data_IF_532953319200
#
_entry.id   IF_532953319200
#
_cell.length_a   1.000
_cell.length_b   1.000
_cell.length_c   1.000
_cell.angle_alpha   90.00
_cell.angle_beta   90.00
_cell.angle_gamma   90.00
#
_symmetry.space_group_name_H-M   'P 1'
#
loop_
_entity.id
_entity.type
_entity.pdbx_description
1 polymer ?
#
# COMPACT_ATOMS: atom_id res chain seq x y z
N UNK A 1 22.98 11.45 -8.20
CA UNK A 1 22.94 11.40 -6.04
C UNK A 1 21.82 11.43 -6.28
N UNK A 2 20.88 10.13 -6.28
CA UNK A 2 19.37 9.76 -5.38
C UNK A 2 19.51 9.17 -4.15
N UNK A 3 19.88 9.65 -3.00
CA UNK A 3 19.76 9.16 -1.45
C UNK A 3 18.34 8.36 -1.83
N UNK A 4 18.61 6.98 -1.28
CA UNK A 4 17.65 6.17 -0.74
C UNK A 4 17.46 6.08 0.48
N UNK A 5 16.72 6.86 1.21
CA UNK A 5 16.41 6.94 2.65
C UNK A 5 15.48 6.04 2.82
N UNK A 6 16.07 4.89 3.89
CA UNK A 6 14.97 4.18 4.72
C UNK A 6 14.21 4.88 5.78
N UNK A 7 12.91 4.74 5.97
CA UNK A 7 12.46 5.25 6.69
C UNK A 7 12.21 3.89 8.11
N UNK A 8 12.72 3.48 8.79
CA UNK A 8 12.60 2.54 9.82
C UNK A 8 11.32 3.78 10.99
N UNK A 9 9.89 2.84 11.12
CA UNK A 9 9.26 3.17 11.81
C UNK A 9 9.40 2.63 13.29
N UNK A 10 9.89 2.93 13.99
CA UNK A 10 10.09 2.22 15.42
C UNK A 10 8.81 2.74 16.53
N UNK A 11 8.20 1.58 17.03
CA UNK A 11 7.33 1.59 18.18
C UNK A 11 8.16 2.11 19.44
N UNK A 12 7.00 2.73 20.25
CA UNK A 12 7.99 3.22 21.64
C UNK A 12 7.80 2.19 22.35
N UNK A 13 9.37 1.80 23.09
CA UNK A 13 9.48 1.45 24.10
C UNK A 13 9.06 1.78 25.69
N UNK A 14 8.58 1.10 26.57
CA UNK A 14 8.31 1.75 27.62
C UNK A 14 8.84 2.21 28.54
N UNK A 15 8.55 3.10 29.32
CA UNK A 15 9.68 4.18 30.58
C UNK A 15 9.98 2.69 31.96
N UNK A 16 11.06 3.11 32.61
CA UNK A 16 11.59 2.36 33.44
C UNK A 16 11.13 2.85 34.55
N UNK A 17 10.16 2.06 35.46
CA UNK A 17 9.79 1.59 36.70
C UNK A 17 11.24 1.33 37.40
N UNK A 18 11.42 1.99 38.48
CA UNK A 18 12.44 2.68 39.23
C UNK A 18 12.54 1.49 40.54
N UNK A 19 13.48 1.93 41.52
CA UNK A 19 13.43 1.12 42.86
C UNK A 19 14.58 -0.09 42.68
N UNK A 20 15.84 0.14 43.14
CA UNK A 20 16.81 -0.63 43.98
C UNK A 20 16.14 -0.50 45.48
N UNK A 21 16.48 -1.67 45.94
CA UNK A 21 16.63 -1.59 47.54
C UNK A 21 18.16 -2.60 47.73
N UNK A 22 18.90 -1.54 48.49
CA UNK A 22 20.11 -2.37 49.12
C UNK A 22 19.83 -3.28 49.77
N UNK A 23 21.42 -4.11 49.96
CA UNK A 23 21.27 -5.76 51.08
C UNK A 23 21.95 -6.63 50.24
N UNK A 24 23.02 -6.63 50.83
CA UNK A 24 24.51 -7.88 50.87
C UNK A 24 23.79 -7.85 52.32
N UNK A 25 23.95 -9.66 52.18
CA UNK A 25 25.22 -10.29 52.66
C UNK A 25 26.24 -11.45 52.13
N UNK A 26 26.68 -11.84 52.34
CA UNK A 26 27.70 -13.34 52.28
C UNK A 26 27.20 -14.45 52.42
N UNK A 27 27.71 -15.37 51.80
CA UNK A 27 26.75 -16.85 52.20
C UNK A 27 27.36 -17.67 50.56
N UNK A 28 27.95 -18.76 50.80
CA UNK A 28 28.76 -19.69 50.13
C UNK A 28 28.07 -19.95 48.52
N UNK A 29 28.62 -20.40 47.59
CA UNK A 29 28.23 -20.74 45.92
C UNK A 29 28.41 -22.46 46.08
N UNK A 30 27.18 -22.85 46.09
CA UNK A 30 27.02 -24.23 45.70
C UNK A 30 26.99 -24.05 44.10
N UNK A 31 28.06 -25.38 43.63
CA UNK A 31 28.19 -25.92 42.60
C UNK A 31 27.04 -26.55 41.65
N UNK A 32 26.79 -26.02 40.92
CA UNK A 32 25.16 -26.72 40.64
C UNK A 32 25.33 -26.39 38.81
N UNK A 33 25.10 -26.79 38.08
CA UNK A 33 24.11 -27.44 36.78
C UNK A 33 24.20 -26.28 35.70
N UNK A 34 24.93 -26.47 34.59
CA UNK A 34 24.73 -25.14 33.26
C UNK A 34 23.57 -25.84 32.94
N UNK A 35 22.53 -24.56 33.39
CA UNK A 35 21.68 -24.08 32.30
C UNK A 35 21.76 -24.80 30.87
N UNK A 36 20.71 -25.36 30.11
CA UNK A 36 20.91 -25.89 28.67
C UNK A 36 20.16 -24.33 28.86
N UNK A 37 20.99 -23.69 27.22
CA UNK A 37 21.04 -22.60 26.74
C UNK A 37 19.22 -22.13 26.10
N UNK A 38 18.97 -21.73 26.41
CA UNK A 38 17.36 -21.33 26.22
C UNK A 38 17.39 -21.28 24.46
N UNK A 39 16.81 -22.04 24.17
CA UNK A 39 17.03 -21.99 21.99
C UNK A 39 16.05 -20.56 22.17
N UNK A 40 17.01 -20.15 21.29
CA UNK A 40 16.33 -18.41 21.12
C UNK A 40 15.69 -18.67 19.71
N UNK A 41 14.30 -18.43 19.95
CA UNK A 41 13.62 -18.14 19.29
C UNK A 41 13.79 -17.63 18.14
N UNK A 42 13.33 -18.64 17.14
CA UNK A 42 13.81 -18.29 15.98
C UNK A 42 13.56 -16.94 15.47
N UNK A 43 14.39 -16.35 14.83
CA UNK A 43 14.27 -14.04 14.43
C UNK A 43 13.32 -14.47 13.64
N UNK A 44 12.40 -13.57 14.21
CA UNK A 44 11.56 -13.68 12.94
C UNK A 44 12.04 -12.61 12.17
N UNK A 45 11.49 -13.58 10.59
CA UNK A 45 11.75 -13.02 9.02
C UNK A 45 11.80 -11.60 9.07
N UNK A 46 13.42 -10.60 8.77
CA UNK A 46 13.39 -9.31 8.85
C UNK A 46 12.50 -9.15 7.83
N UNK A 47 11.23 -8.03 8.21
CA UNK A 47 9.98 -7.42 7.76
C UNK A 47 10.65 -6.72 6.17
N UNK A 48 9.77 -7.71 5.21
CA UNK A 48 9.69 -7.18 3.71
C UNK A 48 9.25 -5.87 4.07
N UNK A 49 9.92 -4.60 4.21
CA UNK A 49 9.84 -3.31 3.80
C UNK A 49 9.62 -2.70 2.65
N UNK A 50 8.73 -2.13 2.74
CA UNK A 50 8.33 -1.22 1.35
C UNK A 50 9.35 0.03 1.38
N UNK A 51 10.16 0.01 0.07
CA UNK A 51 11.11 1.14 -0.27
C UNK A 51 10.83 1.84 -1.03
N UNK A 52 11.01 3.17 -0.67
CA UNK A 52 10.33 4.81 -1.39
C UNK A 52 11.70 4.82 -2.03
N UNK A 53 11.73 4.62 -3.59
CA UNK A 53 12.40 4.20 -4.28
C UNK A 53 11.79 5.40 -5.74
N UNK A 54 12.91 6.16 -6.49
CA UNK A 54 12.41 6.96 -7.35
C UNK A 54 12.21 6.24 -8.29
N UNK A 55 11.87 6.67 -9.55
CA UNK A 55 11.08 5.62 -11.07
C UNK A 55 12.08 4.90 -11.32
N UNK A 56 13.46 5.77 -11.35
CA UNK A 56 14.56 4.67 -12.33
C UNK A 56 15.47 4.05 -11.36
N UNK A 57 15.49 4.24 -10.47
CA UNK A 57 15.55 3.08 -9.13
C UNK A 57 14.62 1.49 -9.14
N UNK A 58 13.60 2.01 -9.15
CA UNK A 58 12.08 0.92 -8.96
C UNK A 58 12.53 0.21 -10.29
N UNK A 59 13.02 0.35 -11.15
CA UNK A 59 13.21 -0.31 -12.10
C UNK A 59 14.66 -1.04 -11.96
N UNK A 60 15.56 -0.76 -11.61
CA UNK A 60 16.86 -1.28 -11.25
C UNK A 60 17.51 -1.73 -9.89
N UNK A 61 15.94 -1.90 -9.07
CA UNK A 61 15.92 -2.99 -8.17
C UNK A 61 15.86 -3.83 -7.99
N UNK A 62 16.10 -4.83 -9.21
CA UNK A 62 15.82 -6.42 -10.07
C UNK A 62 14.23 -6.81 -9.46
N UNK A 63 14.50 -8.14 -9.77
CA UNK A 63 13.28 -8.73 -9.79
C UNK A 63 12.19 -8.20 -10.59
N UNK A 64 12.11 -8.14 -11.60
CA UNK A 64 11.28 -7.12 -12.43
C UNK A 64 10.17 -8.48 -12.82
N UNK A 65 10.68 -9.81 -13.56
CA UNK A 65 10.08 -10.89 -13.89
C UNK A 65 9.02 -11.27 -12.91
N UNK A 66 8.93 -11.12 -11.41
CA UNK A 66 8.42 -11.41 -10.44
C UNK A 66 7.36 -10.03 -10.44
N UNK A 67 8.28 -9.09 -10.17
CA UNK A 67 6.86 -7.46 -9.67
C UNK A 67 6.01 -7.47 -10.77
N UNK A 68 6.70 -7.47 -12.16
CA UNK A 68 5.63 -7.03 -13.37
C UNK A 68 4.24 -8.02 -13.25
N UNK A 69 4.58 -8.80 -13.76
CA UNK A 69 3.18 -9.96 -13.51
C UNK A 69 2.38 -9.30 -12.38
N UNK A 70 3.09 -9.26 -10.91
CA UNK A 70 2.46 -9.05 -9.55
C UNK A 70 1.70 -8.00 -9.85
N UNK A 71 2.47 -7.04 -10.41
CA UNK A 71 1.85 -5.57 -10.48
C UNK A 71 0.49 -5.52 -11.61
N UNK A 72 0.50 -6.42 -12.25
CA UNK A 72 -0.63 -6.29 -13.54
C UNK A 72 -1.34 -7.06 -13.21
N UNK A 73 -1.58 -8.24 -12.30
CA UNK A 73 -2.92 -9.16 -11.88
C UNK A 73 -3.34 -7.88 -10.91
N UNK A 74 -2.27 -7.71 -9.67
CA UNK A 74 -3.06 -7.10 -9.07
C UNK A 74 -3.98 -6.06 -9.59
N UNK A 75 -3.70 -5.00 -10.10
CA UNK A 75 -3.89 -4.23 -11.12
C UNK A 75 -5.90 -4.22 -12.08
N UNK A 76 -5.39 -5.74 -12.32
CA UNK A 76 -6.32 -6.22 -12.87
C UNK A 76 -7.61 -6.57 -11.90
N UNK A 77 -7.28 -7.58 -10.62
CA UNK A 77 -7.76 -7.81 -9.41
C UNK A 77 -8.70 -7.03 -9.03
N UNK A 78 -8.16 -5.38 -9.20
CA UNK A 78 -8.59 -4.16 -8.65
C UNK A 78 -9.61 -3.63 -9.22
N UNK A 79 -9.71 -3.83 -10.40
CA UNK A 79 -10.40 -3.34 -11.20
C UNK A 79 -11.59 -4.13 -11.16
N UNK A 80 -11.54 -5.40 -11.18
CA UNK A 80 -12.55 -6.31 -11.17
C UNK A 80 -13.19 -6.27 -9.70
N UNK A 81 -12.28 -5.90 -8.58
CA UNK A 81 -13.01 -5.91 -7.63
C UNK A 81 -14.05 -4.72 -7.12
N UNK A 82 -13.51 -3.38 -7.66
CA UNK A 82 -14.30 -2.19 -8.19
C UNK A 82 -15.96 -2.38 -8.71
N UNK A 83 -15.53 -3.63 -9.99
CA UNK A 83 -16.91 -3.73 -10.66
C UNK A 83 -18.16 -5.04 -9.41
N UNK A 84 -17.25 -5.50 -8.87
CA UNK A 84 -18.07 -6.29 -8.04
C UNK A 84 -18.87 -5.70 -7.34
N UNK A 85 -18.40 -4.79 -6.67
CA UNK A 85 -18.68 -4.03 -5.56
C UNK A 85 -19.99 -3.09 -6.15
N UNK A 86 -19.57 -2.16 -7.52
CA UNK A 86 -20.88 -1.71 -8.20
C UNK A 86 -22.43 -2.45 -8.64
N UNK A 87 -21.93 -3.62 -8.73
CA UNK A 87 -22.95 -4.43 -9.55
C UNK A 87 -23.53 -5.16 -7.88
N UNK A 88 -22.83 -4.96 -6.68
CA UNK A 88 -23.91 -5.16 -5.75
C UNK A 88 -24.17 -4.25 -5.26
N UNK A 89 -24.15 -3.11 -5.57
CA UNK A 89 -25.03 -1.82 -4.92
C UNK A 89 -25.68 -1.60 -3.74
N UNK A 90 -24.42 -1.79 -2.74
CA UNK A 90 -24.71 -1.77 -0.86
C UNK A 90 -24.24 -0.43 -1.15
N UNK A 91 -23.15 0.34 -1.59
CA UNK A 91 -21.93 1.38 -1.32
C UNK A 91 -21.01 1.05 -1.78
N UNK A 92 -20.15 1.83 -2.17
CA UNK A 92 -18.88 2.39 -2.65
C UNK A 92 -17.83 2.55 -2.05
N UNK A 93 -16.64 2.21 -2.15
CA UNK A 93 -15.21 3.12 -1.81
C UNK A 93 -15.21 4.47 -1.61
N UNK A 94 -14.92 5.80 -1.30
CA UNK A 94 -14.92 7.20 -1.08
C UNK A 94 -14.69 7.36 -2.59
N UNK A 95 -13.74 6.88 -2.91
CA UNK A 95 -13.58 7.49 -4.24
C UNK A 95 -14.00 7.11 -5.64
N UNK A 96 -15.04 5.42 -5.59
CA UNK A 96 -15.88 4.78 -6.25
C UNK A 96 -17.72 5.85 -6.35
N UNK A 97 -17.65 6.03 -5.19
CA UNK A 97 -18.54 7.46 -4.96
C UNK A 97 -18.17 8.44 -5.91
N UNK A 98 -17.01 9.05 -5.90
CA UNK A 98 -17.19 9.95 -6.69
C UNK A 98 -17.24 9.83 -8.51
N UNK A 99 -16.43 8.85 -8.52
CA UNK A 99 -16.14 8.07 -10.03
C UNK A 99 -17.51 7.85 -10.60
N UNK A 100 -18.74 7.06 -9.90
CA UNK A 100 -19.51 7.04 -9.86
C UNK A 100 -20.94 8.17 -10.36
N UNK A 101 -20.40 9.19 -9.14
CA UNK A 101 -20.88 9.93 -9.34
C UNK A 101 -20.89 10.88 -10.51
N UNK A 102 -19.84 11.20 -11.16
CA UNK A 102 -19.02 11.84 -12.45
C UNK A 102 -19.96 11.06 -13.52
N UNK A 103 -20.46 9.91 -14.06
CA UNK A 103 -20.66 9.43 -15.16
C UNK A 103 -22.43 9.80 -15.09
N UNK A 104 -22.92 10.23 -14.09
CA UNK A 104 -24.14 10.98 -14.24
C UNK A 104 -24.07 12.40 -14.90
N UNK A 105 -22.99 13.04 -15.17
CA UNK A 105 -23.03 14.12 -15.77
C UNK A 105 -21.83 14.18 -16.85
N UNK A 106 -20.92 12.95 -16.83
CA UNK A 106 -20.32 12.96 -18.09
C UNK A 106 -20.67 12.29 -18.97
N UNK A 107 -20.73 11.80 -20.13
CA UNK A 107 -20.81 10.61 -20.85
C UNK A 107 -19.57 9.84 -21.18
N UNK A 108 -19.45 9.02 -20.23
CA UNK A 108 -17.98 8.53 -20.06
C UNK A 108 -18.36 7.23 -19.30
N UNK A 109 -17.90 5.88 -19.88
CA UNK A 109 -17.80 4.86 -18.92
C UNK A 109 -17.22 4.67 -17.56
N UNK A 110 -17.52 4.38 -16.50
CA UNK A 110 -16.83 3.93 -15.18
C UNK A 110 -15.49 3.50 -15.28
N UNK A 111 -14.86 3.27 -16.15
CA UNK A 111 -13.21 3.04 -16.16
C UNK A 111 -12.63 3.98 -17.20
N UNK A 112 -13.13 4.50 -17.57
CA UNK A 112 -12.92 6.00 -18.54
C UNK A 112 -12.66 7.44 -17.61
N UNK A 113 -13.87 7.33 -16.66
CA UNK A 113 -13.82 8.47 -15.60
C UNK A 113 -12.61 7.75 -14.71
N UNK A 114 -12.31 6.35 -14.20
CA UNK A 114 -11.38 5.92 -13.32
C UNK A 114 -9.76 6.63 -13.95
N UNK A 115 -9.66 6.53 -15.25
CA UNK A 115 -8.67 6.88 -15.53
C UNK A 115 -8.46 8.29 -15.64
N UNK A 116 -9.11 8.77 -16.63
CA UNK A 116 -9.32 10.53 -16.06
C UNK A 116 -9.11 11.42 -14.96
N UNK A 117 -10.06 10.93 -13.77
CA UNK A 117 -9.32 11.29 -12.68
C UNK A 117 -8.10 11.01 -11.87
N UNK A 118 -7.07 9.47 -12.40
CA UNK A 118 -6.22 9.22 -12.03
C UNK A 118 -5.62 10.18 -12.96
N UNK A 119 -5.45 10.53 -13.95
CA UNK A 119 -4.57 11.62 -14.86
C UNK A 119 -4.77 13.08 -13.98
N UNK A 120 -5.97 13.46 -13.73
CA UNK A 120 -6.01 14.75 -13.16
C UNK A 120 -5.43 14.84 -11.26
N UNK A 121 -5.25 14.02 -10.85
CA UNK A 121 -4.99 13.45 -9.71
C UNK A 121 -3.46 13.75 -9.75
N UNK A 122 -2.96 13.03 -10.76
CA UNK A 122 -1.42 13.11 -10.99
C UNK A 122 -1.03 14.95 -11.53
N UNK A 123 -1.88 15.39 -12.54
CA UNK A 123 -1.68 16.81 -12.87
C UNK A 123 -1.66 17.45 -11.29
N UNK A 124 -2.26 17.44 -10.86
CA UNK A 124 -2.09 17.57 -9.27
C UNK A 124 -0.92 17.74 -8.44
N UNK A 125 -0.17 16.38 -8.66
CA UNK A 125 1.23 16.50 -8.09
C UNK A 125 2.57 17.25 -8.68
N UNK A 126 2.24 17.96 -10.04
CA UNK A 126 3.16 18.74 -10.46
C UNK A 126 3.67 19.84 -9.29
N UNK A 127 3.09 20.79 -8.63
CA UNK A 127 2.86 21.09 -7.18
C UNK A 127 3.65 20.50 -6.19
N UNK A 128 3.37 19.21 -6.21
CA UNK A 128 3.87 18.10 -4.83
C UNK A 128 4.87 17.89 -5.37
N UNK A 129 5.75 17.95 -6.40
CA UNK A 129 7.16 17.57 -7.39
C UNK A 129 7.19 16.28 -6.85
N UNK A 130 6.15 15.13 -6.73
CA UNK A 130 5.98 13.48 -6.90
C UNK A 130 6.42 13.27 -8.25
N UNK A 131 7.47 12.42 -8.33
CA UNK A 131 7.11 12.14 -9.55
C UNK A 131 6.34 10.04 -9.54
N UNK A 132 6.05 10.51 -11.11
CA UNK A 132 4.83 8.89 -11.24
C UNK A 132 5.91 7.78 -12.02
N UNK A 133 5.94 6.98 -11.20
CA UNK A 133 6.35 5.38 -11.26
C UNK A 133 5.69 4.88 -12.77
N UNK A 134 6.30 3.57 -13.10
CA UNK A 134 5.78 3.03 -13.66
C UNK A 134 4.51 2.35 -13.52
N UNK A 135 4.01 1.70 -11.99
CA UNK A 135 2.92 1.26 -11.46
C UNK A 135 1.94 2.16 -11.04
N UNK A 136 2.39 3.62 -10.88
CA UNK A 136 1.64 4.63 -11.00
C UNK A 136 1.00 5.09 -12.30
N UNK A 137 1.46 5.19 -13.24
CA UNK A 137 0.94 4.82 -14.53
C UNK A 137 0.29 4.07 -15.56
N UNK A 138 0.49 2.54 -14.70
CA UNK A 138 0.10 1.55 -15.03
C UNK A 138 -1.51 1.59 -14.39
N UNK A 139 -1.64 1.76 -12.91
CA UNK A 139 -3.25 1.80 -12.14
C UNK A 139 -3.45 2.81 -12.58
N UNK A 140 -3.69 4.15 -13.27
CA UNK A 140 -4.28 4.86 -13.90
C UNK A 140 -5.07 4.41 -14.93
N UNK A 141 -4.28 3.74 -16.35
CA UNK A 141 -4.95 2.96 -16.70
C UNK A 141 -5.68 1.71 -16.69
N UNK A 142 -4.85 0.77 -16.35
CA UNK A 142 -5.15 -0.70 -16.10
C UNK A 142 -6.28 -1.27 -15.34
N UNK A 143 -6.10 -0.18 -13.96
CA UNK A 143 -7.42 -0.40 -13.16
C UNK A 143 -9.05 0.09 -14.00
N UNK A 144 -9.01 0.95 -14.86
CA UNK A 144 -10.09 1.80 -15.42
C UNK A 144 -10.35 0.45 -16.90
N UNK A 145 -9.73 -0.06 -17.46
CA UNK A 145 -9.94 -1.14 -18.52
C UNK A 145 -10.36 -2.24 -17.55
N UNK A 146 -9.93 -2.94 -16.88
CA UNK A 146 -10.44 -3.89 -16.44
C UNK A 146 -11.87 -4.17 -15.24
N UNK A 147 -11.89 -2.41 -15.07
CA UNK A 147 -13.70 -1.93 -14.32
C UNK A 147 -14.59 -2.46 -15.48
N UNK A 148 -14.18 -1.57 -16.55
CA UNK A 148 -15.17 -1.92 -17.96
C UNK A 148 -15.73 -2.85 -18.27
N UNK A 149 -14.28 -4.06 -18.46
CA UNK A 149 -14.03 -5.69 -18.70
C UNK A 149 -15.29 -5.70 -17.77
N UNK A 150 -14.66 -5.61 -17.01
CA UNK A 150 -15.65 -6.49 -16.28
C UNK A 150 -16.81 -6.34 -16.03
N UNK A 151 -17.61 -5.17 -16.16
CA UNK A 151 -18.58 -4.94 -15.90
C UNK A 151 -19.09 -5.04 -16.71
N UNK A 152 -18.58 -5.13 -18.26
CA UNK A 152 -19.18 -5.09 -19.60
C UNK A 152 -19.73 -7.03 -19.34
N UNK A 153 -18.92 -7.98 -18.55
CA UNK A 153 -18.90 -9.39 -17.96
C UNK A 153 -20.25 -9.67 -17.31
N UNK A 154 -20.08 -8.73 -16.50
CA UNK A 154 -20.80 -9.18 -15.13
C UNK A 154 -22.38 -8.29 -15.54
N UNK A 155 -23.83 -8.82 -14.84
CA UNK A 155 -24.77 -8.50 -14.81
C UNK A 155 -24.82 -8.00 -13.61
N UNK A 156 -25.76 -7.11 -13.20
CA UNK A 156 -26.41 -6.54 -11.67
C UNK A 156 -27.26 -8.23 -10.89
N UNK A 157 -27.29 -8.56 -10.05
CA UNK A 157 -27.82 -9.49 -9.51
C UNK A 157 -29.11 -8.73 -8.67
N UNK A 158 -30.13 -9.23 -9.10
CA UNK A 158 -31.66 -8.61 -8.31
C UNK A 158 -31.52 -9.30 -6.96
N UNK A 159 -31.05 -10.86 -6.53
CA UNK A 159 -30.95 -11.18 -5.13
C UNK A 159 -30.17 -10.86 -3.99
N UNK A 160 -30.49 -10.18 -3.11
CA UNK A 160 -29.82 -9.45 -1.69
C UNK A 160 -28.77 -10.76 -1.55
N UNK A 161 -28.78 -11.97 -1.21
CA UNK A 161 -27.47 -12.97 -0.93
C UNK A 161 -26.33 -12.56 -1.98
N UNK A 162 -26.88 -12.40 -3.38
CA UNK A 162 -26.03 -12.24 -4.40
C UNK A 162 -25.04 -10.88 -4.32
N UNK A 163 -26.13 -9.52 -4.03
CA UNK A 163 -25.41 -8.69 -3.65
C UNK A 163 -24.68 -8.44 -2.66
N UNK A 164 -24.88 -9.04 -1.38
CA UNK A 164 -23.79 -9.16 -0.11
C UNK A 164 -22.41 -9.95 -0.32
N UNK A 165 -22.45 -11.18 -0.91
CA UNK A 165 -21.46 -11.65 -1.55
C UNK A 165 -20.82 -11.20 -2.44
N UNK A 166 -21.29 -10.22 -3.45
CA UNK A 166 -20.19 -9.63 -4.65
C UNK A 166 -19.75 -8.46 -3.66
N UNK A 167 -20.72 -7.76 -2.98
CA UNK A 167 -19.98 -7.05 -2.01
C UNK A 167 -18.77 -6.89 -1.09
N UNK A 168 -18.80 -8.73 -0.56
CA UNK A 168 -18.54 -8.84 0.15
C UNK A 168 -17.23 -8.97 -0.08
N UNK A 169 -16.73 -10.13 -1.65
CA UNK A 169 -16.38 -10.52 -2.07
C UNK A 169 -15.14 -9.62 -2.34
N UNK A 170 -16.18 -8.34 -3.44
CA UNK A 170 -15.29 -7.07 -3.56
C UNK A 170 -14.05 -6.67 -2.41
N UNK A 171 -14.94 -6.21 -1.49
CA UNK A 171 -13.47 -5.69 -0.31
C UNK A 171 -12.56 -6.63 0.04
N UNK A 172 -12.59 -7.81 0.04
CA UNK A 172 -11.65 -8.76 0.01
C UNK A 172 -10.79 -8.60 -1.24
N UNK A 173 -11.20 -8.91 -2.31
CA UNK A 173 -10.52 -8.91 -3.17
C UNK A 173 -9.83 -7.54 -3.41
N UNK A 174 -10.34 -6.55 -3.34
CA UNK A 174 -9.99 -5.00 -3.08
C UNK A 174 -8.50 -5.23 -2.35
N UNK A 175 -8.83 -5.65 -1.22
CA UNK A 175 -7.67 -5.68 -0.30
C UNK A 175 -6.44 -6.38 -0.92
N UNK A 176 -6.91 -7.65 -1.33
CA UNK A 176 -5.74 -8.75 -1.68
C UNK A 176 -5.16 -7.94 -2.95
N UNK A 177 -5.79 -7.32 -4.28
CA UNK A 177 -5.25 -6.69 -5.26
C UNK A 177 -4.33 -5.21 -4.56
N UNK A 178 -5.01 -4.62 -3.81
CA UNK A 178 -3.79 -4.00 -2.98
C UNK A 178 -2.46 -4.28 -2.87
N UNK A 179 -2.60 -5.10 -1.87
CA UNK A 179 -1.57 -5.57 -1.35
C UNK A 179 -0.54 -6.38 -2.36
N UNK A 180 -1.04 -7.09 -3.65
CA UNK A 180 -0.45 -7.71 -4.59
C UNK A 180 0.70 -6.13 -5.73
N UNK A 181 -0.70 -4.96 -5.57
CA UNK A 181 0.28 -4.21 -6.45
C UNK A 181 0.95 -3.15 -5.85
N UNK A 182 1.07 -2.80 -4.11
CA UNK A 182 2.03 -2.30 -3.49
C UNK A 182 3.12 -3.46 -2.97
N UNK A 183 2.85 -4.42 -3.24
CA UNK A 183 3.80 -5.24 -2.49
C UNK A 183 4.84 -5.42 -3.87
N UNK A 184 4.49 -5.07 -4.69
CA UNK A 184 5.22 -5.14 -6.20
C UNK A 184 6.47 -3.77 -6.78
N UNK A 185 6.33 -3.39 -5.49
CA UNK A 185 7.03 -1.52 -5.25
C UNK A 185 7.43 -1.28 -6.82
N UNK A 186 6.45 -0.97 -7.36
CA UNK A 186 6.39 -0.34 -8.80
C UNK A 186 6.20 0.81 -9.06
N UNK A 187 6.01 1.54 -7.66
CA UNK A 187 5.29 3.14 -7.76
C UNK A 187 3.70 2.69 -7.05
N UNK A 188 3.57 3.91 -6.28
CA UNK A 188 1.89 4.03 -5.85
C UNK A 188 1.12 4.25 -6.81
N UNK A 189 -0.27 4.60 -6.50
CA UNK A 189 -1.48 4.82 -7.25
C UNK A 189 -1.44 6.33 -6.82
N UNK A 190 -2.13 6.70 -7.97
CA UNK A 190 -2.74 8.44 -8.02
C UNK A 190 -2.89 9.05 -6.54
N UNK A 191 -3.45 8.34 -5.88
CA UNK A 191 -4.18 8.62 -4.73
C UNK A 191 -3.35 8.55 -3.69
N UNK A 192 -2.49 7.42 -3.60
CA UNK A 192 -1.77 7.50 -2.46
C UNK A 192 -0.48 8.55 -2.15
N UNK A 193 -0.01 8.65 -3.75
CA UNK A 193 1.00 10.08 -4.02
C UNK A 193 0.38 11.06 -3.69
N UNK A 194 -0.68 11.01 -3.98
CA UNK A 194 -1.61 12.35 -4.24
C UNK A 194 -1.37 13.05 -1.71
N UNK A 195 -1.65 11.47 -1.02
CA UNK A 195 -1.94 11.65 0.20
C UNK A 195 -0.24 11.46 0.75
N UNK A 196 0.82 11.27 0.28
CA UNK A 196 2.14 11.09 0.91
C UNK A 196 2.37 12.33 0.34
N UNK A 197 2.37 13.22 -0.89
CA UNK A 197 2.76 14.56 -1.17
C UNK A 197 2.37 15.73 -0.52
N UNK A 198 0.85 15.46 0.02
CA UNK A 198 0.35 16.61 0.77
C UNK A 198 1.00 16.13 1.95
N UNK A 199 1.26 15.20 2.76
CA UNK A 199 1.94 14.83 4.21
C UNK A 199 2.90 15.88 4.06
N UNK A 200 4.08 15.83 2.93
CA UNK A 200 5.14 16.16 2.93
C UNK A 200 5.66 17.73 2.90
N UNK A 201 4.91 18.23 2.05
CA UNK A 201 4.28 19.42 2.14
C UNK A 201 3.72 20.54 2.94
N UNK A 202 2.79 19.06 3.73
CA UNK A 202 2.40 20.35 4.80
C UNK A 202 2.26 20.08 6.07
N UNK A 203 3.10 18.95 6.37
CA UNK A 203 3.62 18.39 7.60
C UNK A 203 2.40 17.77 8.29
N UNK A 204 1.48 17.45 7.82
CA UNK A 204 0.05 17.33 8.54
C UNK A 204 0.76 15.69 8.30
N UNK A 205 0.00 15.02 9.33
CA UNK A 205 -0.04 13.40 9.48
C UNK A 205 -1.02 12.71 8.19
N UNK A 206 0.09 11.58 7.95
CA UNK A 206 -0.62 10.56 7.04
C UNK A 206 -2.02 10.20 7.14
N UNK A 207 -2.29 10.46 8.43
CA UNK A 207 -3.93 10.01 8.95
C UNK A 207 -4.89 10.89 8.66
N UNK A 208 -4.23 12.08 9.07
CA UNK A 208 -5.34 13.22 8.51
C UNK A 208 -5.26 13.60 7.65
N UNK A 209 -4.57 13.65 6.29
CA UNK A 209 -4.79 13.98 5.02
C UNK A 209 -5.42 12.56 4.43
N UNK A 210 -5.09 11.70 4.38
CA UNK A 210 -5.88 10.36 4.19
C UNK A 210 -7.44 10.65 4.41
N UNK A 211 -7.87 10.50 5.76
CA UNK A 211 -9.33 11.16 6.28
C UNK A 211 -10.03 12.16 5.47
N UNK A 212 -9.38 13.65 5.62
CA UNK A 212 -9.68 14.55 5.07
C UNK A 212 -9.61 14.33 3.44
N UNK A 213 -9.18 12.98 2.72
CA UNK A 213 -9.40 13.46 1.38
C UNK A 213 -10.17 12.56 1.07
N UNK A 214 -10.41 11.02 1.26
CA UNK A 214 -11.54 10.43 1.69
C UNK A 214 -12.71 11.15 1.98
N UNK A 215 -12.82 12.04 2.95
CA UNK A 215 -14.30 12.53 3.17
C UNK A 215 -14.46 13.61 2.35
N UNK A 216 -13.81 14.39 1.95
CA UNK A 216 -13.88 15.21 0.77
C UNK A 216 -14.62 14.39 -0.69
N UNK A 217 -13.56 13.29 -1.52
CA UNK A 217 -14.32 12.99 -2.41
C UNK A 217 -15.60 12.11 -2.16
N UNK A 218 -15.41 11.44 -1.17
CA UNK A 218 -17.30 10.87 -0.50
C UNK A 218 -18.34 11.96 -0.77
N UNK A 219 -17.92 12.81 -0.60
CA UNK A 219 -19.24 13.87 -0.02
C UNK A 219 -19.25 14.50 -1.65
N UNK A 220 -18.17 14.98 -2.24
CA UNK A 220 -18.30 15.29 -2.96
C UNK A 220 -19.18 14.50 -4.60
N UNK A 221 -18.75 12.81 -4.45
CA UNK A 221 -19.22 12.07 -5.07
C UNK A 221 -20.64 11.73 -4.93
N UNK A 222 -21.18 11.94 -3.53
CA UNK A 222 -22.34 11.91 -3.16
C UNK A 222 -23.09 13.53 -3.33
N UNK A 223 -22.80 14.30 -3.62
CA UNK A 223 -23.58 15.41 -4.27
C UNK A 223 -23.61 15.11 -5.50
N UNK A 224 -22.94 14.36 -6.23
CA UNK A 224 -22.94 14.06 -7.62
C UNK A 224 -23.67 12.99 -8.35
N UNK A 225 -24.32 12.40 -7.23
CA UNK A 225 -25.85 11.24 -7.13
C UNK A 225 -24.87 9.81 -7.52
N UNK A 226 -23.11 9.72 -6.79
CA UNK A 226 -23.23 8.64 -6.20
C UNK A 226 -23.76 8.19 -5.21
N UNK A 227 -23.32 6.95 -4.52
CA UNK A 227 -24.59 6.18 -3.79
C UNK A 227 -22.83 5.24 -2.60
N UNK A 228 -23.80 6.06 -0.75
CA UNK A 228 -22.79 5.29 -0.55
C UNK A 228 -24.04 4.47 0.62
N UNK A 229 -23.84 3.41 1.72
CA UNK A 229 -24.10 2.42 1.92
C UNK A 229 -23.97 1.89 2.72
N UNK A 230 -23.85 0.31 3.20
CA UNK A 230 -23.61 -0.34 4.23
C UNK A 230 -22.15 -1.03 3.65
N UNK A 231 -22.26 -1.30 2.43
CA UNK A 231 -20.87 -1.50 1.76
C UNK A 231 -19.65 -0.31 1.97
N UNK A 232 -20.38 0.61 1.92
CA UNK A 232 -19.26 1.84 2.25
C UNK A 232 -18.32 1.58 3.83
N UNK A 233 -19.78 1.54 4.72
CA UNK A 233 -19.05 1.54 5.90
C UNK A 233 -18.29 0.13 6.45
N UNK A 234 -18.66 -1.01 5.29
CA UNK A 234 -17.95 -2.12 5.45
C UNK A 234 -16.44 -2.01 4.77
N UNK A 235 -16.64 -1.61 3.79
CA UNK A 235 -15.32 -1.39 3.18
C UNK A 235 -14.22 -0.34 4.10
N UNK A 236 -14.60 0.58 4.46
CA UNK A 236 -13.75 1.60 5.11
C UNK A 236 -13.38 0.95 6.58
N UNK A 237 -14.22 0.23 7.41
CA UNK A 237 -13.47 -0.52 8.40
C UNK A 237 -12.85 -1.87 7.99
N UNK A 238 -12.85 -2.81 6.90
CA UNK A 238 -12.20 -3.95 6.89
C UNK A 238 -11.10 -4.05 5.89
N UNK A 239 -10.73 -2.74 4.86
CA UNK A 239 -10.11 -2.53 4.01
C UNK A 239 -8.74 -2.65 4.57
N UNK A 240 -8.68 -1.70 5.73
CA UNK A 240 -7.80 -1.60 6.05
C UNK A 240 -6.69 -2.59 6.80
N UNK A 241 -7.19 -3.44 8.01
CA UNK A 241 -6.55 -4.42 8.45
C UNK A 241 -6.40 -5.50 7.36
N UNK A 242 -7.54 -5.72 6.00
CA UNK A 242 -7.27 -6.83 5.26
C UNK A 242 -5.55 -6.71 4.80
N UNK A 243 -6.16 -5.67 3.98
CA UNK A 243 -4.50 -5.06 3.59
C UNK A 243 -3.01 -5.10 4.21
N UNK A 244 -3.41 -4.77 5.24
CA UNK A 244 -2.34 -4.77 6.41
C UNK A 244 -1.77 -6.52 6.69
N UNK A 245 -3.11 -7.83 7.05
CA UNK A 245 -2.75 -8.57 6.42
C UNK A 245 -2.67 -9.60 5.20
N UNK A 246 -2.76 -9.14 4.74
CA UNK A 246 -2.30 -9.64 3.06
C UNK A 246 -0.60 -9.47 2.68
N UNK A 247 -0.55 -7.95 2.91
CA UNK A 247 0.65 -7.06 2.19
C UNK A 247 2.00 -8.12 2.64
N UNK A 248 2.43 -8.41 3.80
CA UNK A 248 3.91 -9.56 3.92
C UNK A 248 4.16 -10.26 2.84
N UNK A 249 2.84 -11.16 2.63
CA UNK A 249 3.02 -12.07 1.56
C UNK A 249 3.21 -11.57 0.25
N UNK A 250 2.62 -10.75 -0.55
CA UNK A 250 2.90 -10.24 -1.76
C UNK A 250 4.11 -9.02 -1.70
N UNK A 251 5.50 -8.83 -0.76
CA UNK A 251 5.95 -7.98 -0.15
C UNK A 251 7.42 -8.45 -1.11
N UNK A 252 7.72 -8.12 -2.49
CA UNK A 252 8.55 -8.40 -3.25
C UNK A 252 10.15 -7.58 -2.62
N UNK A 253 10.90 -8.46 -1.46
CA UNK A 253 12.11 -8.31 -1.36
C UNK A 253 12.93 -7.69 -2.08
N UNK A 254 13.54 -6.21 -2.36
CA UNK A 254 14.25 -5.75 -3.25
C UNK A 254 16.05 -5.67 -2.58
N UNK A 255 16.53 -6.18 -3.02
CA UNK A 255 18.52 -6.23 -3.00
C UNK A 255 19.13 -5.05 -3.34
N UNK A 256 18.78 -4.07 -2.19
CA UNK A 256 19.36 -2.84 -2.16
C UNK A 256 21.04 -2.90 -2.19
N UNK A 257 21.88 -3.68 -2.39
CA UNK A 257 23.41 -3.79 -2.23
C UNK A 257 23.96 -4.15 -3.62
N UNK A 258 23.12 -3.90 -4.65
CA UNK A 258 23.94 -3.81 -6.55
C UNK A 258 23.72 -2.56 -6.32
N UNK A 259 23.53 -1.34 -5.67
CA UNK A 259 23.47 -0.26 -5.91
C UNK A 259 24.84 0.72 -4.92
N UNK A 260 25.52 0.22 -4.60
CA UNK A 260 26.86 0.60 -4.05
C UNK A 260 27.67 0.41 -5.28
N UNK A 261 28.06 1.72 -5.73
CA UNK A 261 29.69 1.59 -6.18
C UNK A 261 30.47 0.88 -6.01
N UNK A 262 31.33 -0.42 -6.32
CA UNK A 262 32.32 -0.92 -6.21
C UNK A 262 33.28 -0.09 -5.41
N UNK A 263 33.56 -0.04 -3.77
CA UNK A 263 34.48 0.50 -3.44
C UNK A 263 35.52 -0.66 -3.83
N UNK A 264 35.81 -0.05 -4.94
CA UNK A 264 37.62 -0.39 -5.05
C UNK A 264 38.96 0.08 -4.71
N UNK A 265 38.81 -0.83 -2.93
CA UNK A 265 39.63 -0.54 -2.55
C UNK A 265 41.22 -0.10 -3.22
N UNK A 266 41.83 0.98 -3.07
CA UNK A 266 43.35 1.09 -3.40
C UNK A 266 43.87 0.11 -2.89
N UNK A 267 44.92 -0.58 -3.88
CA UNK A 267 45.93 -1.62 -3.80
C UNK A 267 46.85 -0.89 -2.32
N UNK A 268 46.81 -1.89 -1.66
CA UNK A 268 48.03 -1.45 -0.76
C UNK A 268 49.35 -2.40 -1.24
N UNK A 269 49.92 -1.66 -2.08
CA UNK A 269 51.40 -2.17 -2.46
C UNK A 269 52.04 -1.00 -2.38
N UNK A 270 53.37 -1.35 -1.33
CA UNK A 270 54.49 -0.55 -0.94
C UNK A 270 54.62 -0.78 0.66
N UNK A 271 55.15 -1.57 0.82
CA UNK A 271 56.83 -1.82 0.61
C UNK A 271 57.19 -2.80 2.19
N UNK A 272 57.87 -3.81 1.71
CA UNK A 272 59.03 -4.45 2.19
C UNK A 272 60.26 -3.87 1.69
N UNK A 273 61.02 -3.26 2.57
CA UNK A 273 62.61 -3.68 2.96
C UNK A 273 63.21 -2.34 3.96
#
# INVERSE_FOLDING_TARGET
MDDARRVTISLPTQPPTGQQPTGQPSGAQPSGARRPAARRPAARPPDASLVDLGPIAQLRAGRLGRRLPQLYIGLVLYGVSLALMIRGRLGLAPWDVLHVGLTHHIPLTVGQILTVVAFVVLIAWIPLRERPGLGTLSNAVVLGLATDATLALLDSPGDLAARVALTAGGIALCALATAMYIGAQLGRGPRDGLMTGLHRRTGWSIRLVRTGIEVAVLLLGLALGGSAGLGTVAFALAIGPLTQAMLPFWTVRLDTNQTSPSQTSPSQAGGTS
#
